data_IF_610678243808
#
_entry.id   IF_610678243808
#
_cell.length_a   1.000
_cell.length_b   1.000
_cell.length_c   1.000
_cell.angle_alpha   90.00
_cell.angle_beta   90.00
_cell.angle_gamma   90.00
#
_symmetry.space_group_name_H-M   'P 1'
#
loop_
_entity.id
_entity.type
_entity.pdbx_description
1 polymer ?
#
# COMPACT_ATOMS: atom_id res chain seq x y z
N UNK A 1 -63.99 -22.96 16.79
CA UNK A 1 -62.60 -21.65 17.32
C UNK A 1 -61.02 -21.94 16.47
N UNK A 2 -61.60 -21.09 15.61
CA UNK A 2 -60.60 -21.03 14.82
C UNK A 2 -59.91 -19.45 14.60
N UNK A 3 -58.60 -19.08 15.48
CA UNK A 3 -58.32 -17.41 15.52
C UNK A 3 -57.79 -17.10 14.26
N UNK A 4 -58.24 -16.05 13.75
CA UNK A 4 -58.02 -14.78 12.64
C UNK A 4 -56.16 -14.36 12.73
N UNK A 5 -55.70 -14.49 12.32
CA UNK A 5 -54.06 -13.74 11.86
C UNK A 5 -54.37 -12.95 11.36
N UNK A 6 -54.02 -11.59 12.01
CA UNK A 6 -53.87 -10.38 10.97
C UNK A 6 -53.28 -10.88 10.25
N UNK A 7 -53.42 -9.82 8.76
CA UNK A 7 -53.11 -9.41 7.66
C UNK A 7 -51.07 -9.10 8.09
N UNK A 8 -50.30 -9.48 7.38
CA UNK A 8 -48.76 -9.05 7.50
C UNK A 8 -48.26 -7.85 6.88
N UNK A 9 -47.99 -7.06 7.25
CA UNK A 9 -47.73 -5.70 6.83
C UNK A 9 -46.70 -6.17 6.19
N UNK A 10 -46.71 -4.99 4.51
CA UNK A 10 -45.85 -4.93 3.59
C UNK A 10 -44.38 -4.35 4.17
N UNK A 11 -43.75 -5.75 4.15
CA UNK A 11 -42.20 -5.11 4.41
C UNK A 11 -41.94 -3.70 3.24
N UNK A 12 -41.43 -2.77 3.72
CA UNK A 12 -41.29 -1.22 3.03
C UNK A 12 -39.89 -1.89 1.98
N UNK A 13 -40.48 -1.54 0.63
CA UNK A 13 -39.14 -2.22 -0.60
C UNK A 13 -37.65 -1.88 -0.22
N UNK A 14 -36.96 -2.30 -0.01
CA UNK A 14 -35.80 -2.58 0.26
C UNK A 14 -35.55 -1.79 -1.00
N UNK A 15 -35.17 -0.63 -1.07
CA UNK A 15 -34.05 0.44 -1.91
C UNK A 15 -33.03 -0.98 -2.35
N UNK A 16 -32.84 -0.80 -4.25
CA UNK A 16 -31.54 -1.56 -4.42
C UNK A 16 -30.12 -0.81 -3.95
N UNK A 17 -29.68 -1.59 -3.07
CA UNK A 17 -28.26 -1.79 -2.09
C UNK A 17 -27.51 -1.52 -3.37
N UNK A 18 -27.12 0.37 -3.43
CA UNK A 18 -25.95 0.77 -4.71
C UNK A 18 -24.86 -0.31 -4.88
N UNK A 19 -24.81 -0.23 -6.05
CA UNK A 19 -23.90 -1.79 -6.08
C UNK A 19 -22.69 -0.72 -6.17
N UNK A 20 -21.71 -1.44 -5.46
CA UNK A 20 -20.14 -0.97 -5.13
C UNK A 20 -19.60 -0.82 -6.45
N UNK A 21 -19.30 0.24 -6.46
CA UNK A 21 -18.83 0.88 -8.21
C UNK A 21 -17.90 0.54 -9.01
N UNK A 22 -17.60 0.02 -10.14
CA UNK A 22 -16.68 -0.80 -10.31
C UNK A 22 -15.31 -0.05 -10.29
N UNK A 23 -14.49 -1.37 -9.61
CA UNK A 23 -13.05 -0.99 -9.18
C UNK A 23 -12.77 -0.59 -11.03
N UNK A 24 -12.35 0.48 -10.84
CA UNK A 24 -11.29 1.10 -12.20
C UNK A 24 -9.87 1.02 -11.81
N UNK A 25 -9.29 0.57 -12.35
CA UNK A 25 -8.09 0.18 -12.46
C UNK A 25 -7.29 1.15 -13.10
N UNK A 26 -6.23 2.00 -12.90
CA UNK A 26 -6.02 3.34 -12.99
C UNK A 26 -4.74 2.78 -14.31
N UNK A 27 -5.33 3.64 -15.80
CA UNK A 27 -4.59 3.69 -16.78
C UNK A 27 -3.45 4.26 -17.29
N UNK A 28 -4.10 5.80 -16.69
CA UNK A 28 -3.10 6.96 -16.68
C UNK A 28 -1.81 6.70 -15.69
N UNK A 29 -0.40 7.50 -16.44
CA UNK A 29 0.36 7.72 -14.82
C UNK A 29 0.19 8.20 -14.22
N UNK A 30 -0.53 9.64 -14.36
CA UNK A 30 -0.78 11.00 -13.62
C UNK A 30 -2.08 10.13 -12.76
N UNK A 31 -2.67 8.80 -13.03
CA UNK A 31 -3.65 8.46 -11.94
C UNK A 31 -2.37 7.48 -10.67
N UNK A 32 -2.16 6.53 -11.87
CA UNK A 32 -0.72 6.13 -11.32
C UNK A 32 -0.32 6.26 -9.44
N UNK A 33 0.32 7.41 -10.29
CA UNK A 33 1.21 7.94 -9.50
C UNK A 33 0.67 8.50 -8.26
N UNK A 34 -0.71 8.91 -8.31
CA UNK A 34 -1.35 9.59 -7.81
C UNK A 34 -1.60 8.52 -6.59
N UNK A 35 -1.86 7.35 -7.11
CA UNK A 35 -2.53 6.17 -6.05
C UNK A 35 -1.27 5.64 -5.59
N UNK A 36 0.10 5.53 -5.84
CA UNK A 36 1.51 5.79 -4.98
C UNK A 36 1.69 6.65 -4.52
N UNK A 37 1.37 7.65 -4.40
CA UNK A 37 1.76 8.71 -3.51
C UNK A 37 0.59 8.31 -1.96
N UNK A 38 -0.63 7.95 -2.34
CA UNK A 38 -1.59 7.65 -1.62
C UNK A 38 -0.99 6.43 -0.75
N UNK A 39 -0.30 5.59 -1.29
CA UNK A 39 0.07 4.49 -0.44
C UNK A 39 1.60 5.04 -0.07
N UNK A 40 2.48 5.40 -0.45
CA UNK A 40 3.41 6.19 0.64
C UNK A 40 2.95 6.68 1.73
N UNK A 41 1.80 7.79 1.84
CA UNK A 41 1.39 8.77 2.90
C UNK A 41 0.98 7.59 4.03
N UNK A 42 0.18 6.20 3.21
CA UNK A 42 -0.89 5.17 4.16
C UNK A 42 0.67 4.01 5.04
N UNK A 43 1.89 4.21 4.40
CA UNK A 43 3.06 3.16 4.62
C UNK A 43 3.52 4.01 5.79
N UNK A 44 3.69 5.73 5.44
CA UNK A 44 4.65 6.48 6.41
C UNK A 44 3.53 6.55 7.99
N UNK A 45 2.21 6.63 7.46
CA UNK A 45 1.44 7.21 8.67
C UNK A 45 1.33 5.89 9.25
N UNK A 46 1.29 4.71 9.35
CA UNK A 46 1.96 3.08 9.56
C UNK A 46 2.43 2.88 10.38
N UNK A 47 4.13 3.47 9.95
CA UNK A 47 5.16 3.39 10.69
C UNK A 47 4.95 4.33 11.52
N UNK A 48 4.56 5.55 11.42
CA UNK A 48 4.16 6.75 12.56
C UNK A 48 3.58 6.07 13.82
N UNK A 49 2.69 5.59 13.54
CA UNK A 49 1.24 4.89 14.71
C UNK A 49 2.31 3.74 15.52
N UNK A 50 3.70 2.72 14.61
CA UNK A 50 3.75 1.77 14.72
C UNK A 50 5.11 2.69 15.58
N UNK A 51 6.04 2.88 15.52
CA UNK A 51 7.13 3.49 16.29
C UNK A 51 6.55 4.53 17.39
N UNK A 52 5.49 5.19 17.44
CA UNK A 52 4.98 5.74 18.50
C UNK A 52 4.44 4.53 19.66
N UNK A 53 3.64 3.77 19.35
CA UNK A 53 3.70 3.10 20.32
C UNK A 53 4.35 1.83 20.95
N UNK A 54 6.02 1.72 20.49
CA UNK A 54 7.01 1.01 20.43
C UNK A 54 8.01 2.10 21.37
N UNK A 55 7.29 3.20 21.57
CA UNK A 55 8.20 4.06 22.09
C UNK A 55 7.85 3.94 23.68
N UNK A 56 6.71 3.54 24.10
CA UNK A 56 5.95 3.04 25.22
C UNK A 56 6.87 1.89 25.70
N UNK A 57 7.33 1.74 27.75
CA UNK A 57 7.78 0.78 28.09
C UNK A 57 6.68 -0.65 27.78
N UNK A 58 7.50 -1.59 27.30
CA UNK A 58 6.56 -2.84 27.32
C UNK A 58 5.87 -3.30 28.49
N UNK A 59 6.70 -2.93 29.54
CA UNK A 59 5.89 -3.38 31.08
C UNK A 59 4.67 -2.83 31.24
N UNK A 60 4.49 -1.64 30.28
CA UNK A 60 2.91 -0.79 30.56
C UNK A 60 1.85 -1.29 29.56
N UNK A 61 2.35 -2.36 28.72
CA UNK A 61 1.73 -2.82 27.79
C UNK A 61 0.76 -4.02 27.93
N UNK A 62 -0.68 -4.09 28.30
CA UNK A 62 -1.60 -4.95 28.15
C UNK A 62 -1.38 -6.31 26.67
N UNK A 63 -1.74 -7.58 26.96
CA UNK A 63 -1.63 -8.37 25.99
C UNK A 63 -2.54 -7.89 24.63
N UNK A 64 -3.36 -7.62 24.96
CA UNK A 64 -4.30 -7.21 23.57
C UNK A 64 -3.72 -5.61 22.99
N UNK A 65 -2.57 -4.92 23.42
CA UNK A 65 -2.38 -3.95 22.83
C UNK A 65 -0.62 -4.38 21.96
N UNK A 66 -0.28 -5.71 22.65
CA UNK A 66 0.97 -6.50 21.96
C UNK A 66 0.61 -6.97 20.87
N UNK A 67 -0.82 -7.73 21.02
CA UNK A 67 -1.52 -8.41 19.18
C UNK A 67 -1.75 -7.45 18.44
N UNK A 68 -1.91 -6.28 19.06
CA UNK A 68 -2.69 -5.55 17.59
C UNK A 68 -1.38 -4.83 17.54
N UNK A 69 -0.27 -4.74 18.02
CA UNK A 69 1.32 -4.20 17.59
C UNK A 69 1.84 -5.12 16.23
N UNK A 70 1.56 -6.77 17.01
CA UNK A 70 2.04 -7.76 16.02
C UNK A 70 1.47 -7.97 14.92
N UNK A 71 -0.07 -7.24 14.27
CA UNK A 71 -0.84 -7.78 13.47
C UNK A 71 -0.74 -6.31 12.79
N UNK A 72 -0.39 -5.11 13.25
CA UNK A 72 0.39 -4.25 12.80
C UNK A 72 1.64 -4.32 12.07
N UNK A 73 2.85 -4.88 12.54
CA UNK A 73 3.85 -5.09 11.69
C UNK A 73 3.10 -6.50 10.68
N UNK A 74 2.87 -6.96 10.98
CA UNK A 74 2.50 -7.93 9.81
C UNK A 74 1.90 -7.65 8.52
N UNK A 75 0.77 -6.04 8.95
CA UNK A 75 0.63 -5.22 7.89
C UNK A 75 1.13 -4.45 6.86
N UNK A 76 1.89 -3.91 7.96
CA UNK A 76 3.01 -3.31 7.73
C UNK A 76 4.16 -3.85 6.36
N UNK A 77 4.51 -4.95 6.59
CA UNK A 77 5.10 -6.08 5.61
C UNK A 77 4.73 -6.12 4.33
N UNK A 78 3.95 -6.66 4.41
CA UNK A 78 2.42 -6.75 3.45
C UNK A 78 2.18 -5.31 2.31
N UNK A 79 2.01 -4.67 3.26
CA UNK A 79 1.12 -3.24 2.60
C UNK A 79 2.52 -2.49 1.71
N UNK A 80 3.98 -2.96 2.36
CA UNK A 80 4.92 -2.66 1.49
C UNK A 80 5.34 -3.42 0.07
N UNK A 81 5.38 -4.86 0.80
CA UNK A 81 5.29 -5.65 -0.54
C UNK A 81 4.46 -5.37 -1.45
N UNK A 82 3.51 -5.05 -1.29
CA UNK A 82 2.41 -4.98 -2.58
C UNK A 82 2.38 -3.09 -3.14
N UNK A 83 2.83 -2.58 -2.04
CA UNK A 83 3.51 -0.94 -2.66
C UNK A 83 4.77 -1.09 -3.57
N UNK A 84 5.91 -1.92 -3.34
CA UNK A 84 6.94 -2.13 -4.08
C UNK A 84 6.52 -2.81 -5.63
N UNK A 85 5.97 -3.75 -5.59
CA UNK A 85 5.46 -4.74 -6.52
C UNK A 85 4.58 -4.01 -7.64
N UNK A 86 3.51 -3.18 -7.21
CA UNK A 86 2.57 -2.13 -7.91
C UNK A 86 3.82 -1.03 -8.66
N UNK A 87 4.45 -0.29 -7.74
CA UNK A 87 5.59 0.60 -7.97
C UNK A 87 6.13 0.08 -9.42
N UNK A 88 6.77 -1.41 -8.89
CA UNK A 88 7.47 -1.71 -10.76
C UNK A 88 7.04 -1.92 -11.57
N UNK A 89 5.50 -2.83 -11.28
CA UNK A 89 5.10 -2.89 -12.66
C UNK A 89 4.79 -1.89 -13.72
N UNK A 90 4.20 -0.74 -12.73
CA UNK A 90 4.05 0.75 -13.56
C UNK A 90 5.12 0.83 -14.24
N UNK A 91 5.96 0.94 -12.96
CA UNK A 91 7.59 1.96 -13.82
C UNK A 91 8.05 0.87 -14.82
N UNK A 92 8.16 -0.44 -15.16
CA UNK A 92 8.04 -1.30 -16.15
C UNK A 92 7.28 -1.14 -17.39
N UNK A 93 5.62 -0.72 -17.67
CA UNK A 93 4.92 -0.16 -17.84
C UNK A 93 5.26 0.68 -19.27
N UNK A 94 6.33 1.81 -18.18
CA UNK A 94 6.65 2.81 -19.14
C UNK A 94 8.28 3.05 -19.27
N UNK A 95 8.78 1.50 -19.47
CA UNK A 95 10.44 1.83 -19.58
C UNK A 95 11.04 2.28 -18.70
N UNK A 96 10.70 3.12 -17.29
CA UNK A 96 11.01 3.54 -16.61
C UNK A 96 11.74 2.57 -15.60
N UNK A 97 11.47 1.83 -15.48
CA UNK A 97 12.13 0.51 -14.29
C UNK A 97 13.58 -0.07 -14.53
N UNK A 98 14.47 0.79 -13.97
CA UNK A 98 16.03 0.27 -13.89
C UNK A 98 16.22 -0.83 -12.88
N UNK A 99 17.41 -1.67 -13.14
CA UNK A 99 17.59 -2.90 -12.49
C UNK A 99 17.98 -2.22 -10.89
N UNK A 100 18.90 -1.12 -10.45
CA UNK A 100 18.66 -0.61 -9.31
C UNK A 100 17.96 -0.51 -8.33
N UNK A 101 16.46 0.04 -8.99
CA UNK A 101 15.64 0.20 -8.67
C UNK A 101 14.53 -1.23 -7.96
N UNK A 102 14.75 -2.04 -9.12
CA UNK A 102 14.24 -3.30 -8.46
C UNK A 102 15.13 -4.50 -7.62
N UNK A 103 16.83 -4.21 -7.51
CA UNK A 103 16.88 -4.53 -6.30
C UNK A 103 17.10 -3.75 -5.16
N UNK A 104 17.19 -2.36 -5.03
CA UNK A 104 16.62 -2.03 -3.49
C UNK A 104 14.99 -2.48 -3.01
N UNK A 105 14.16 -2.01 -4.05
CA UNK A 105 12.73 -2.92 -3.61
C UNK A 105 13.39 -4.65 -3.05
N UNK A 106 13.77 -5.51 -3.93
CA UNK A 106 13.61 -6.78 -3.65
C UNK A 106 14.68 -6.67 -2.25
N UNK A 107 15.49 -6.00 -1.81
CA UNK A 107 16.31 -6.26 -0.75
C UNK A 107 15.20 -5.16 0.19
N UNK A 108 14.86 -4.57 0.63
CA UNK A 108 13.84 -3.93 1.48
C UNK A 108 12.71 -4.71 1.75
N UNK A 109 12.35 -5.51 0.91
CA UNK A 109 10.78 -6.61 1.16
C UNK A 109 11.96 -7.44 1.64
N UNK A 110 12.79 -8.56 1.44
CA UNK A 110 13.40 -9.32 2.09
C UNK A 110 14.06 -8.81 3.38
N UNK A 111 14.58 -7.64 3.92
CA UNK A 111 14.81 -7.36 5.30
C UNK A 111 13.53 -6.98 5.71
N UNK A 112 12.86 -6.01 5.44
CA UNK A 112 11.16 -6.11 6.79
C UNK A 112 10.81 -7.31 6.98
N UNK A 113 10.70 -8.47 5.63
CA UNK A 113 10.02 -10.07 5.95
C UNK A 113 10.87 -10.36 7.27
N UNK A 114 12.56 -10.38 6.88
CA UNK A 114 13.43 -10.79 8.14
C UNK A 114 13.44 -10.55 9.29
N UNK A 115 12.94 -8.98 9.26
CA UNK A 115 13.12 -8.50 10.55
C UNK A 115 11.91 -8.74 11.46
N UNK A 116 10.86 -8.59 10.96
CA UNK A 116 9.58 -9.34 11.15
C UNK A 116 9.47 -10.32 11.87
N UNK A 117 10.26 -11.54 11.76
CA UNK A 117 10.68 -12.80 11.87
C UNK A 117 11.45 -12.26 13.32
N UNK A 118 12.75 -11.48 13.07
CA UNK A 118 13.83 -12.17 14.25
C UNK A 118 13.42 -11.01 15.15
N UNK A 119 12.25 -9.93 15.24
CA UNK A 119 11.96 -9.27 16.47
C UNK A 119 10.59 -9.47 16.74
N UNK A 120 10.05 -10.89 16.85
CA UNK A 120 8.76 -11.06 17.36
C UNK A 120 8.62 -11.17 18.22
N UNK A 121 9.15 -10.90 19.37
CA UNK A 121 9.70 -11.26 20.95
C UNK A 121 10.44 -10.28 21.36
N UNK A 122 10.86 -9.07 20.39
CA UNK A 122 12.30 -8.19 21.76
C UNK A 122 11.24 -6.77 20.67
N UNK A 123 10.85 -6.53 22.16
CA UNK A 123 10.75 -4.95 21.49
C UNK A 123 11.05 -3.64 21.20
N UNK A 124 12.39 -3.71 21.42
CA UNK A 124 13.46 -2.80 21.67
C UNK A 124 14.31 -2.81 19.72
N UNK A 125 14.54 -4.35 19.83
CA UNK A 125 15.09 -4.18 18.18
C UNK A 125 13.41 -4.35 17.30
N UNK A 126 12.47 -4.54 17.68
CA UNK A 126 11.49 -3.84 16.57
C UNK A 126 11.58 -2.38 16.68
N UNK A 127 11.75 -1.71 17.89
CA UNK A 127 11.08 -0.43 17.56
C UNK A 127 12.53 0.33 16.65
N UNK A 128 13.92 -0.46 16.76
CA UNK A 128 15.22 -0.49 15.75
C UNK A 128 14.61 -0.33 14.15
N UNK A 129 14.37 -1.97 14.21
CA UNK A 129 13.75 -2.39 13.06
C UNK A 129 12.87 -1.59 12.21
N UNK A 130 11.64 -1.26 12.74
CA UNK A 130 10.89 0.05 12.30
C UNK A 130 10.94 1.35 12.24
N UNK A 131 12.07 1.83 12.34
CA UNK A 131 13.03 3.10 12.40
C UNK A 131 13.60 2.89 11.04
N UNK A 132 14.63 2.22 10.86
CA UNK A 132 15.20 1.43 9.87
C UNK A 132 14.55 1.55 8.26
N UNK A 133 13.68 0.57 8.71
CA UNK A 133 12.56 0.76 7.74
C UNK A 133 11.91 2.08 7.21
N UNK A 134 11.68 3.25 8.42
CA UNK A 134 11.28 4.41 7.77
C UNK A 134 11.95 5.19 7.30
N UNK A 135 13.08 5.31 7.96
CA UNK A 135 14.84 5.93 7.09
C UNK A 135 15.04 5.51 5.77
N UNK A 136 15.06 4.22 5.43
CA UNK A 136 14.95 3.56 4.43
C UNK A 136 14.06 4.04 2.78
N UNK A 137 12.59 4.05 3.39
CA UNK A 137 11.40 4.18 2.92
C UNK A 137 11.24 5.86 2.42
N UNK A 138 12.05 6.73 3.62
CA UNK A 138 11.95 8.42 3.49
C UNK A 138 12.97 8.44 2.15
N UNK A 139 14.38 7.66 2.39
CA UNK A 139 15.38 8.13 1.50
C UNK A 139 14.48 7.86 -0.40
N UNK A 140 14.15 6.50 0.25
CA UNK A 140 13.75 5.86 -1.40
C UNK A 140 12.82 6.95 -2.25
N UNK A 141 12.06 7.33 -1.75
CA UNK A 141 10.58 8.14 -1.98
C UNK A 141 11.18 9.56 -2.46
N UNK A 142 12.41 10.39 -1.49
CA UNK A 142 12.57 11.42 -1.75
C UNK A 142 14.08 11.15 -2.93
N UNK A 143 14.37 9.94 -3.13
CA UNK A 143 15.36 9.92 -4.19
C UNK A 143 15.09 9.13 -5.61
N UNK A 144 14.91 7.98 -4.98
CA UNK A 144 14.83 6.67 -6.54
C UNK A 144 13.29 6.93 -7.12
N UNK A 145 12.58 7.30 -6.23
CA UNK A 145 11.07 7.43 -6.57
C UNK A 145 10.91 8.34 -7.40
N UNK A 146 11.38 9.50 -6.67
CA UNK A 146 11.34 11.22 -7.54
C UNK A 146 11.73 10.96 -8.65
N UNK A 147 13.43 10.44 -8.83
CA UNK A 147 13.45 10.19 -10.54
C UNK A 147 12.80 9.64 -11.24
N UNK A 148 12.68 8.27 -11.07
CA UNK A 148 11.73 7.08 -11.49
C UNK A 148 10.40 7.75 -11.85
N UNK A 149 9.65 8.77 -11.15
CA UNK A 149 8.54 9.15 -11.63
C UNK A 149 8.41 10.70 -12.55
N UNK A 150 9.44 11.38 -12.39
CA UNK A 150 9.77 12.42 -13.34
C UNK A 150 10.16 12.11 -14.51
N UNK A 151 10.73 10.94 -14.97
CA UNK A 151 11.31 9.91 -16.14
C UNK A 151 9.92 9.07 -16.58
N UNK A 152 9.06 8.62 -15.77
CA UNK A 152 7.62 8.69 -16.49
C UNK A 152 6.48 9.47 -16.81
N UNK A 153 6.55 10.21 -16.28
CA UNK A 153 5.88 11.56 -16.51
C UNK A 153 6.46 12.11 -17.70
N UNK A 154 7.80 12.14 -18.28
CA UNK A 154 7.94 12.49 -19.51
C UNK A 154 8.20 11.93 -20.30
N UNK A 155 8.13 10.37 -20.40
CA UNK A 155 7.63 9.36 -21.18
C UNK A 155 6.14 9.53 -21.82
N UNK A 156 5.48 9.80 -20.53
CA UNK A 156 4.01 10.30 -20.85
C UNK A 156 3.01 11.00 -21.94
N UNK A 157 4.37 12.34 -22.54
CA UNK A 157 4.30 13.19 -23.26
C UNK A 157 4.78 13.13 -24.36
N UNK A 158 5.59 11.75 -24.67
CA UNK A 158 6.52 11.08 -25.49
C UNK A 158 5.48 10.37 -26.54
N UNK A 159 4.45 9.68 -26.13
CA UNK A 159 3.53 8.72 -26.93
C UNK A 159 3.49 9.50 -28.41
N UNK A 160 3.71 7.99 -29.16
CA UNK A 160 4.01 8.59 -30.68
C UNK A 160 2.61 8.83 -31.15
N UNK A 161 2.55 9.66 -32.25
CA UNK A 161 1.92 10.16 -32.83
C UNK A 161 1.48 8.40 -33.54
N UNK A 162 0.19 8.09 -33.15
CA UNK A 162 0.23 6.47 -34.27
C UNK A 162 -0.54 7.50 -35.82
N UNK A 163 0.86 7.42 -36.64
CA UNK A 163 0.53 7.17 -38.07
C UNK A 163 -0.78 6.02 -38.60
N UNK A 164 -2.29 6.22 -38.89
CA UNK A 164 -2.88 5.45 -39.58
C UNK A 164 -1.87 5.01 -40.76
N UNK A 165 -1.99 3.86 -40.80
CA UNK A 165 -1.69 3.16 -42.36
C UNK A 165 -2.75 3.86 -43.38
N UNK A 166 -2.10 4.49 -44.62
CA UNK A 166 -2.77 5.06 -45.36
C UNK A 166 -3.57 3.83 -45.51
N UNK A 167 -4.83 3.70 -46.46
CA UNK A 167 -5.60 2.69 -47.41
C UNK A 167 -5.11 3.11 -48.32
N UNK A 168 -4.47 1.64 -49.16
CA UNK A 168 -4.54 2.32 -50.80
C UNK A 168 -5.76 2.47 -51.81
#
# INVERSE_FOLDING_TARGET
MLLDLPPRAAEPDRAPVARAGAFWWPRGWNEQRVLLERQHDRLERLLDQLIDHHSVAEADLCAAVLEDHRRGCHRLVRALALHLRLEERWLAERGCLCGGHRAAHAQAAALAADGLVRTESLHIARLAWLMDIQAWFRQHRSGADAIAYARARQGAHQAPFTLSPAVR
#
